data_IF_795654876420
#
_entry.id   IF_795654876420
#
_cell.length_a   1.000
_cell.length_b   1.000
_cell.length_c   1.000
_cell.angle_alpha   90.00
_cell.angle_beta   90.00
_cell.angle_gamma   90.00
#
_symmetry.space_group_name_H-M   'P 1'
#
loop_
_entity.id
_entity.type
_entity.pdbx_description
1 polymer ?
#
# COMPACT_ATOMS: atom_id res chain seq x y z
N UNK A 1 -39.31 5.48 25.28
CA UNK A 1 -37.89 5.25 25.45
C UNK A 1 -37.19 5.46 24.55
N UNK A 2 -36.23 6.63 24.56
CA UNK A 2 -35.69 6.73 23.32
C UNK A 2 -33.82 6.47 23.87
N UNK A 3 -32.86 6.55 25.30
CA UNK A 3 -32.27 6.16 25.33
C UNK A 3 -31.43 4.85 25.37
N UNK A 4 -30.77 4.44 24.69
CA UNK A 4 -29.96 3.30 24.68
C UNK A 4 -28.90 2.81 25.65
N UNK A 5 -29.91 2.42 27.04
CA UNK A 5 -29.26 1.87 27.83
C UNK A 5 -28.16 0.79 27.85
N UNK A 6 -27.00 0.93 29.02
CA UNK A 6 -25.91 0.04 28.91
C UNK A 6 -26.29 -0.38 30.70
N UNK A 7 -26.64 -0.76 30.97
CA UNK A 7 -27.02 -1.62 32.08
C UNK A 7 -26.72 -2.86 32.21
N UNK A 8 -26.70 -3.69 31.09
CA UNK A 8 -26.23 -4.83 30.64
C UNK A 8 -24.63 -5.60 30.57
N UNK A 9 -24.16 -3.72 30.94
CA UNK A 9 -22.74 -3.89 30.53
C UNK A 9 -22.20 -3.05 31.25
N UNK A 10 -22.26 -3.51 32.55
CA UNK A 10 -21.92 -2.91 33.82
C UNK A 10 -20.43 -3.63 34.10
N UNK A 11 -19.29 -2.36 34.51
CA UNK A 11 -17.72 -3.44 34.86
C UNK A 11 -17.95 -4.78 35.40
N UNK A 12 -18.67 -5.08 36.50
CA UNK A 12 -18.75 -6.44 37.21
C UNK A 12 -19.43 -7.74 36.05
N UNK A 13 -20.28 -6.72 34.98
CA UNK A 13 -20.52 -8.31 34.43
C UNK A 13 -19.66 -8.36 33.25
N UNK A 14 -19.30 -7.46 32.83
CA UNK A 14 -18.20 -7.66 31.94
C UNK A 14 -16.69 -8.48 31.76
N UNK A 15 -16.30 -8.43 33.60
CA UNK A 15 -15.46 -9.16 34.15
C UNK A 15 -15.39 -10.37 33.47
N UNK A 16 -16.35 -11.25 34.54
CA UNK A 16 -17.43 -12.01 34.02
C UNK A 16 -17.63 -12.59 32.69
N UNK A 17 -17.82 -11.78 32.18
CA UNK A 17 -18.12 -11.88 30.67
C UNK A 17 -17.02 -12.57 29.93
N UNK A 18 -15.47 -11.30 29.97
CA UNK A 18 -14.40 -11.71 29.75
C UNK A 18 -13.67 -12.99 30.33
N UNK A 19 -14.02 -13.33 31.61
CA UNK A 19 -13.60 -14.39 32.30
C UNK A 19 -14.15 -15.84 31.27
N UNK A 20 -15.25 -16.17 31.16
CA UNK A 20 -15.70 -17.09 30.57
C UNK A 20 -15.17 -17.19 29.02
N UNK A 21 -14.60 -15.96 28.60
CA UNK A 21 -14.60 -15.82 26.39
C UNK A 21 -13.37 -16.18 26.34
N UNK A 22 -12.48 -15.70 27.55
CA UNK A 22 -10.80 -16.46 27.98
C UNK A 22 -10.70 -17.85 27.22
N UNK A 23 -11.31 -18.75 27.44
CA UNK A 23 -10.95 -20.02 26.93
C UNK A 23 -11.52 -20.24 25.62
N UNK A 24 -11.45 -19.19 24.56
CA UNK A 24 -12.04 -19.05 23.12
C UNK A 24 -10.46 -18.42 22.40
N UNK A 25 -9.98 -17.36 23.68
CA UNK A 25 -8.86 -16.53 22.74
C UNK A 25 -7.43 -17.73 22.78
N UNK A 26 -6.46 -17.35 21.85
CA UNK A 26 -5.04 -17.92 21.98
C UNK A 26 -3.67 -16.71 22.26
N UNK A 27 -3.07 -17.22 22.94
CA UNK A 27 -2.00 -16.28 23.09
C UNK A 27 -1.26 -15.90 21.89
N UNK A 28 -1.18 -14.32 21.86
CA UNK A 28 -0.01 -14.30 20.74
C UNK A 28 1.28 -14.59 20.43
N UNK A 29 2.19 -15.26 19.54
CA UNK A 29 3.06 -15.76 19.47
C UNK A 29 4.34 -14.88 20.21
N UNK A 30 4.92 -15.56 20.92
CA UNK A 30 6.33 -15.26 21.28
C UNK A 30 7.19 -14.57 20.45
N UNK A 31 8.01 -13.64 20.48
CA UNK A 31 9.37 -13.09 19.54
C UNK A 31 8.16 -11.85 18.31
N UNK A 32 7.03 -11.92 17.91
CA UNK A 32 6.05 -11.08 17.40
C UNK A 32 5.96 -9.71 18.28
N UNK A 33 6.20 -9.19 19.16
CA UNK A 33 6.37 -8.08 20.05
C UNK A 33 6.51 -6.89 19.04
N UNK A 34 6.81 -6.62 18.15
CA UNK A 34 7.68 -5.31 17.29
C UNK A 34 7.43 -5.53 16.40
N UNK A 35 6.36 -4.77 15.73
CA UNK A 35 6.04 -4.46 13.99
C UNK A 35 7.12 -4.65 13.03
N UNK A 36 8.89 -4.33 13.51
CA UNK A 36 9.67 -4.67 13.04
C UNK A 36 10.06 -6.26 12.69
N UNK A 37 9.16 -6.71 13.40
CA UNK A 37 9.87 -8.09 13.68
C UNK A 37 8.84 -8.75 13.11
N UNK A 38 7.45 -8.79 12.83
CA UNK A 38 6.42 -8.82 11.86
C UNK A 38 6.72 -8.60 10.47
N UNK A 39 7.34 -7.75 9.86
CA UNK A 39 7.38 -6.96 8.48
C UNK A 39 9.00 -7.82 7.94
N UNK A 40 9.75 -8.56 8.79
CA UNK A 40 10.76 -9.53 8.68
C UNK A 40 10.39 -10.88 8.12
N UNK A 41 9.51 -11.57 9.18
CA UNK A 41 8.92 -12.54 8.86
C UNK A 41 7.77 -12.66 7.38
N UNK A 42 6.35 -11.88 8.30
CA UNK A 42 5.50 -11.24 7.07
C UNK A 42 5.37 -10.31 6.21
N UNK A 43 6.34 -10.32 5.61
CA UNK A 43 6.66 -9.32 4.19
C UNK A 43 5.18 -8.86 3.81
N UNK A 44 4.32 -9.53 3.46
CA UNK A 44 2.77 -9.43 3.05
C UNK A 44 1.82 -9.05 3.87
N UNK A 45 1.23 -7.69 3.90
CA UNK A 45 0.13 -7.77 4.47
C UNK A 45 -1.24 -7.38 3.62
N UNK A 46 -2.25 -8.38 4.06
CA UNK A 46 -3.62 -8.35 3.87
C UNK A 46 -4.50 -7.51 4.00
N UNK A 47 -5.14 -6.45 3.57
CA UNK A 47 -6.26 -5.65 4.69
C UNK A 47 -7.77 -5.80 3.96
N UNK A 48 -8.58 -6.35 4.55
CA UNK A 48 -10.24 -6.64 4.68
C UNK A 48 -11.17 -5.91 5.36
N UNK A 49 -12.08 -5.38 4.95
CA UNK A 49 -13.23 -4.59 5.94
C UNK A 49 -14.37 -5.59 6.11
N UNK A 50 -14.73 -5.38 7.03
CA UNK A 50 -16.29 -5.67 7.48
C UNK A 50 -17.38 -4.69 7.74
N UNK A 51 -18.07 -4.69 7.46
CA UNK A 51 -19.45 -3.76 8.02
C UNK A 51 -20.55 -4.62 8.09
N UNK A 52 -21.12 -3.76 9.92
CA UNK A 52 -22.19 -4.30 10.75
C UNK A 52 -22.88 -2.88 10.37
N UNK A 53 -24.11 -3.32 9.94
CA UNK A 53 -25.67 -2.28 9.76
C UNK A 53 -27.03 -3.19 10.59
N UNK A 54 -27.29 -2.15 11.02
CA UNK A 54 -29.24 -2.45 11.54
C UNK A 54 -30.14 -3.01 10.50
N UNK A 55 -29.40 -2.93 8.88
CA UNK A 55 -29.98 -3.49 8.21
C UNK A 55 -30.84 -4.74 8.01
N UNK A 56 -32.23 -5.56 7.74
CA UNK A 56 -32.42 -6.51 6.76
C UNK A 56 -30.98 -7.68 6.34
N UNK A 57 -30.83 -7.07 5.70
CA UNK A 57 -29.65 -7.43 4.75
C UNK A 57 -28.17 -6.97 5.53
N UNK A 58 -27.81 -8.56 5.27
CA UNK A 58 -26.20 -8.40 6.05
C UNK A 58 -25.05 -8.42 4.73
N UNK A 59 -25.62 -8.14 3.46
CA UNK A 59 -24.71 -8.00 1.99
C UNK A 59 -23.99 -6.32 2.42
N UNK A 60 -22.91 -6.51 2.41
CA UNK A 60 -22.32 -4.95 1.39
C UNK A 60 -21.48 -5.55 0.79
N UNK A 61 -21.41 -4.61 -0.53
CA UNK A 61 -20.40 -4.83 -1.43
C UNK A 61 -19.12 -4.28 -1.27
N UNK A 62 -18.83 -3.29 -0.64
CA UNK A 62 -17.70 -2.88 -0.12
C UNK A 62 -16.71 -3.61 0.70
N UNK A 63 -17.43 -5.26 1.03
CA UNK A 63 -16.51 -6.38 1.89
C UNK A 63 -15.74 -7.39 1.14
N UNK A 64 -16.04 -7.12 -0.07
CA UNK A 64 -15.46 -8.27 -1.00
C UNK A 64 -13.98 -7.11 -1.28
N UNK A 65 -13.96 -6.25 -1.12
CA UNK A 65 -12.76 -5.52 -1.53
C UNK A 65 -11.41 -5.76 -0.68
N UNK A 66 -10.62 -6.39 -1.41
CA UNK A 66 -9.17 -7.06 -0.60
C UNK A 66 -7.64 -5.86 -0.89
N UNK A 67 -7.38 -5.67 -0.65
CA UNK A 67 -6.01 -4.81 -0.62
C UNK A 67 -4.96 -5.41 -0.13
N UNK A 68 -3.98 -5.76 -1.02
CA UNK A 68 -2.27 -6.54 -0.65
C UNK A 68 -1.42 -5.51 -0.64
N UNK A 69 -0.66 -5.65 0.43
CA UNK A 69 0.62 -4.49 0.07
C UNK A 69 2.27 -5.48 0.38
N UNK A 70 2.67 -5.15 -0.39
CA UNK A 70 3.98 -5.66 -0.13
C UNK A 70 5.54 -4.54 -0.05
N UNK A 71 6.41 -4.87 0.63
CA UNK A 71 7.45 -4.23 0.24
C UNK A 71 8.21 -4.50 -0.85
N UNK A 72 8.84 -4.37 -1.79
CA UNK A 72 9.70 -4.32 -2.79
C UNK A 72 11.31 -5.42 -2.29
N UNK A 73 11.85 -4.75 -1.57
CA UNK A 73 13.05 -4.81 -0.68
C UNK A 73 12.96 -6.42 -0.22
N UNK A 74 11.69 -6.71 -0.05
CA UNK A 74 12.09 -8.25 0.75
C UNK A 74 11.17 -8.98 -0.39
N UNK A 75 11.64 -8.74 -1.36
CA UNK A 75 11.37 -9.84 -2.43
C UNK A 75 12.68 -9.79 -3.35
N UNK A 76 13.07 -11.23 -3.42
CA UNK A 76 14.13 -11.42 -4.22
C UNK A 76 14.06 -11.14 -5.88
N UNK A 77 14.28 -9.81 -6.06
CA UNK A 77 14.26 -9.59 -7.46
C UNK A 77 15.78 -8.90 -7.54
N UNK A 78 15.88 -9.25 -8.66
CA UNK A 78 17.16 -8.65 -9.49
C UNK A 78 17.02 -7.48 -10.32
N UNK A 79 18.25 -6.49 -10.61
CA UNK A 79 17.33 -5.31 -11.05
C UNK A 79 16.84 -5.44 -12.07
N UNK A 80 17.38 -6.21 -13.34
CA UNK A 80 16.09 -6.11 -14.44
C UNK A 80 14.64 -6.36 -13.76
N UNK A 81 14.56 -7.16 -12.92
CA UNK A 81 13.35 -7.99 -12.85
C UNK A 81 12.52 -6.38 -11.69
N UNK A 82 13.59 -6.00 -11.11
CA UNK A 82 12.71 -4.45 -10.18
C UNK A 82 11.97 -3.91 -11.36
N UNK A 83 13.64 -3.42 -12.35
CA UNK A 83 12.96 -2.08 -13.07
C UNK A 83 11.48 -2.63 -13.83
N UNK A 84 11.25 -3.84 -14.67
CA UNK A 84 10.68 -4.52 -15.23
C UNK A 84 9.47 -4.10 -14.63
N UNK A 85 9.18 -4.53 -13.35
CA UNK A 85 8.25 -5.08 -12.34
C UNK A 85 7.91 -3.72 -11.91
N UNK A 86 8.81 -2.66 -12.19
CA UNK A 86 7.96 -0.97 -12.19
C UNK A 86 7.53 -0.38 -13.36
N UNK A 87 7.85 -1.13 -14.20
CA UNK A 87 7.33 -0.74 -15.54
C UNK A 87 5.77 -1.44 -15.98
N UNK A 88 6.06 -2.74 -15.22
CA UNK A 88 4.30 -3.33 -15.47
C UNK A 88 3.35 -2.86 -14.54
N UNK A 89 4.02 -2.64 -13.40
CA UNK A 89 3.17 -2.41 -12.19
C UNK A 89 2.57 -0.80 -12.50
N UNK A 90 3.24 0.02 -12.78
CA UNK A 90 2.87 1.50 -13.03
C UNK A 90 2.78 2.44 -11.68
N UNK A 91 1.16 2.94 -11.80
CA UNK A 91 0.79 3.79 -10.57
C UNK A 91 0.14 2.73 -9.70
N UNK A 92 0.59 2.05 -9.25
CA UNK A 92 0.08 1.16 -7.73
C UNK A 92 1.75 0.72 -6.77
N UNK A 93 2.74 1.35 -7.49
CA UNK A 93 3.92 1.01 -6.78
C UNK A 93 4.58 2.56 -5.91
N UNK A 94 4.34 2.86 -4.58
CA UNK A 94 4.90 4.16 -4.35
C UNK A 94 6.49 4.45 -4.17
N UNK A 95 6.90 5.06 -4.75
CA UNK A 95 8.82 5.15 -4.43
C UNK A 95 8.82 5.79 -2.94
N UNK A 96 8.61 6.48 -2.55
CA UNK A 96 8.93 7.22 -1.58
C UNK A 96 8.54 5.72 0.03
N UNK A 97 8.05 5.01 -0.14
CA UNK A 97 7.30 3.97 0.98
C UNK A 97 8.21 2.40 0.30
N UNK A 98 8.27 2.37 -1.02
CA UNK A 98 8.92 1.27 -1.50
C UNK A 98 7.33 0.20 -1.44
N UNK A 99 6.62 0.57 -1.38
CA UNK A 99 4.97 -0.43 -1.12
C UNK A 99 4.36 -0.43 -2.55
N UNK A 100 4.84 -1.77 -2.80
CA UNK A 100 3.30 -2.46 -3.56
C UNK A 100 2.18 -2.28 -3.24
N UNK A 101 1.18 -1.87 -3.74
CA UNK A 101 -0.91 -1.89 -3.33
C UNK A 101 -1.43 -2.49 -4.68
N UNK A 102 -1.58 -3.75 -4.19
CA UNK A 102 -2.66 -4.11 -5.54
C UNK A 102 -4.00 -4.53 -4.61
N UNK A 103 -4.80 -3.65 -5.40
CA UNK A 103 -6.18 -3.60 -5.23
C UNK A 103 -7.41 -4.45 -5.82
N UNK A 104 -8.16 -5.30 -5.31
CA UNK A 104 -8.71 -6.15 -6.29
C UNK A 104 -10.01 -6.43 -5.61
N UNK A 105 -11.11 -6.04 -6.56
CA UNK A 105 -12.49 -5.87 -6.31
C UNK A 105 -13.70 -6.56 -7.33
N UNK A 106 -13.37 -7.16 -8.21
CA UNK A 106 -13.95 -7.81 -9.49
C UNK A 106 -14.81 -8.83 -9.28
N UNK A 107 -14.10 -9.75 -8.07
CA UNK A 107 -15.10 -11.16 -8.08
C UNK A 107 -15.83 -11.02 -6.69
N UNK A 108 -17.21 -11.73 -7.02
CA UNK A 108 -18.20 -11.49 -5.77
C UNK A 108 -17.81 -11.71 -4.36
N UNK A 109 -17.20 -13.06 -4.71
CA UNK A 109 -16.31 -13.59 -3.17
C UNK A 109 -15.39 -12.76 -2.69
N UNK A 110 -15.15 -12.32 -1.15
CA UNK A 110 -14.14 -12.08 -0.86
C UNK A 110 -12.60 -12.93 -0.93
N UNK A 111 -12.98 -14.19 -0.93
CA UNK A 111 -11.86 -15.50 -0.92
C UNK A 111 -11.40 -15.30 -2.64
N UNK A 112 -12.23 -15.33 -3.59
CA UNK A 112 -11.95 -14.97 -4.75
C UNK A 112 -11.10 -13.79 -5.03
N UNK A 113 -11.31 -12.68 -4.44
CA UNK A 113 -10.63 -11.65 -4.72
C UNK A 113 -9.18 -11.93 -4.01
N UNK A 114 -9.23 -12.43 -3.28
CA UNK A 114 -7.71 -12.73 -2.46
C UNK A 114 -6.52 -13.87 -3.26
N UNK A 115 -7.31 -14.45 -3.51
CA UNK A 115 -6.65 -15.62 -4.22
C UNK A 115 -6.06 -15.14 -5.74
N UNK A 116 -7.05 -14.42 -6.12
CA UNK A 116 -6.51 -13.31 -7.58
C UNK A 116 -5.64 -12.26 -7.24
N UNK A 117 -5.58 -11.48 -5.77
CA UNK A 117 -4.44 -10.73 -5.97
C UNK A 117 -3.16 -11.43 -5.39
N UNK A 118 -2.88 -12.55 -5.17
CA UNK A 118 -2.47 -13.16 -5.36
C UNK A 118 -1.29 -14.11 -6.22
N UNK A 119 -2.23 -14.42 -7.12
CA UNK A 119 -2.26 -14.70 -8.33
C UNK A 119 -1.86 -13.34 -9.28
N UNK A 120 -1.97 -12.21 -9.29
CA UNK A 120 -1.55 -10.91 -9.79
C UNK A 120 -0.33 -11.00 -9.04
N UNK A 121 0.11 -10.91 -7.99
CA UNK A 121 1.56 -11.03 -7.25
C UNK A 121 2.35 -11.84 -7.71
N UNK A 122 2.07 -13.16 -7.79
CA UNK A 122 2.96 -14.31 -8.28
C UNK A 122 2.94 -14.20 -10.47
N UNK A 123 2.54 -13.65 -11.44
CA UNK A 123 2.41 -13.56 -12.19
C UNK A 123 2.99 -12.20 -12.52
N UNK A 124 2.64 -11.10 -12.05
CA UNK A 124 3.82 -9.97 -11.92
C UNK A 124 5.72 -10.35 -11.74
N UNK A 125 5.70 -11.11 -10.43
CA UNK A 125 6.71 -11.81 -10.09
C UNK A 125 7.42 -12.24 -11.14
N UNK A 126 7.06 -13.57 -11.66
CA UNK A 126 7.34 -14.53 -12.51
C UNK A 126 7.75 -13.58 -14.14
N UNK A 127 6.92 -12.92 -14.71
CA UNK A 127 6.86 -11.75 -15.41
C UNK A 127 8.11 -11.23 -15.36
N UNK A 128 8.23 -10.67 -14.48
CA UNK A 128 9.63 -9.92 -14.51
C UNK A 128 10.63 -10.90 -14.50
N UNK A 129 10.76 -11.45 -13.83
CA UNK A 129 12.21 -12.67 -13.84
C UNK A 129 12.21 -13.03 -15.21
N UNK A 130 11.24 -13.24 -16.09
CA UNK A 130 11.43 -13.54 -17.62
C UNK A 130 12.32 -12.65 -18.20
N UNK A 131 13.40 -12.73 -19.21
CA UNK A 131 13.97 -12.31 -19.65
C UNK A 131 13.65 -12.15 -21.49
N UNK A 132 13.50 -11.66 -22.09
CA UNK A 132 12.28 -11.89 -22.90
C UNK A 132 13.45 -10.86 -24.52
N UNK A 133 13.44 -11.12 -25.52
CA UNK A 133 14.38 -10.98 -26.56
C UNK A 133 14.52 -9.56 -27.04
N UNK A 134 12.84 -8.57 -27.01
CA UNK A 134 12.88 -7.23 -27.25
C UNK A 134 13.37 -6.37 -26.24
N UNK A 135 13.71 -6.91 -24.29
CA UNK A 135 14.23 -6.00 -23.83
C UNK A 135 15.45 -5.81 -24.34
N UNK A 136 16.17 -6.68 -24.93
CA UNK A 136 17.56 -6.74 -25.43
C UNK A 136 17.82 -5.41 -26.70
N UNK A 137 16.72 -5.01 -27.00
CA UNK A 137 16.43 -3.71 -28.41
C UNK A 137 16.16 -2.66 -27.73
N UNK A 138 15.51 -2.66 -26.24
CA UNK A 138 14.76 -1.30 -26.33
C UNK A 138 15.57 -0.17 -26.38
N UNK A 139 15.31 0.96 -27.01
CA UNK A 139 16.07 2.16 -27.44
C UNK A 139 16.73 3.25 -25.62
N UNK A 140 17.60 3.57 -25.81
CA UNK A 140 18.26 4.61 -24.55
C UNK A 140 17.57 5.39 -24.20
N UNK A 141 16.43 5.61 -24.67
CA UNK A 141 15.59 6.99 -24.15
C UNK A 141 14.75 6.37 -22.86
N UNK A 142 14.11 4.82 -23.03
CA UNK A 142 13.22 4.17 -22.22
C UNK A 142 14.10 4.50 -20.68
N UNK A 143 15.56 4.12 -21.01
CA UNK A 143 16.25 4.01 -19.76
C UNK A 143 16.71 5.63 -19.19
N UNK A 144 16.69 6.66 -19.16
CA UNK A 144 16.53 7.78 -18.79
C UNK A 144 15.61 8.84 -18.26
N UNK A 145 14.03 8.47 -18.29
CA UNK A 145 13.46 9.47 -17.83
C UNK A 145 13.27 9.76 -16.41
N UNK A 146 13.89 8.88 -15.24
CA UNK A 146 14.37 9.20 -13.65
C UNK A 146 14.90 9.95 -13.50
N UNK A 147 15.82 10.35 -14.17
CA UNK A 147 17.48 10.77 -13.89
C UNK A 147 17.31 12.87 -14.68
N UNK A 148 16.58 13.05 -15.31
CA UNK A 148 15.75 13.96 -16.64
C UNK A 148 15.29 14.65 -15.28
N UNK A 149 14.39 14.61 -14.09
CA UNK A 149 13.70 15.61 -13.44
C UNK A 149 14.60 16.04 -12.31
N UNK A 150 15.56 15.67 -11.86
CA UNK A 150 16.31 16.40 -10.92
C UNK A 150 17.06 17.63 -11.83
N UNK A 151 17.55 17.02 -12.83
CA UNK A 151 18.58 18.38 -13.50
C UNK A 151 17.60 19.41 -13.84
N UNK A 152 16.75 19.40 -14.47
CA UNK A 152 15.97 20.40 -14.30
C UNK A 152 15.60 21.43 -13.58
N UNK A 153 15.20 21.00 -11.90
CA UNK A 153 14.72 21.59 -11.01
C UNK A 153 16.26 22.49 -10.38
N UNK A 154 17.46 22.10 -10.31
CA UNK A 154 18.82 22.72 -9.93
C UNK A 154 19.28 24.12 -10.93
N UNK A 155 18.50 24.14 -12.31
CA UNK A 155 18.66 24.74 -13.29
C UNK A 155 17.58 25.92 -13.22
N UNK A 156 16.54 26.24 -12.27
CA UNK A 156 15.73 26.90 -12.10
C UNK A 156 16.02 27.84 -10.60
N UNK A 157 16.86 27.62 -9.77
CA UNK A 157 17.92 28.36 -8.73
C UNK A 157 18.90 29.26 -9.13
N UNK A 158 19.55 29.15 -10.52
CA UNK A 158 20.65 29.77 -11.24
C UNK A 158 20.66 31.09 -11.54
N UNK A 159 18.52 31.19 -12.26
CA UNK A 159 18.86 32.63 -12.94
C UNK A 159 17.80 33.56 -11.96
N UNK A 160 17.64 33.69 -10.91
CA UNK A 160 17.26 35.07 -10.60
C UNK A 160 18.53 35.72 -10.11
N UNK A 161 19.27 36.07 -10.66
CA UNK A 161 20.36 37.31 -10.63
C UNK A 161 20.13 38.28 -11.89
N UNK A 162 20.17 39.44 -11.35
CA UNK A 162 20.19 40.59 -12.77
C UNK A 162 18.50 40.80 -13.38
N UNK A 163 18.05 41.83 -12.18
CA UNK A 163 17.18 42.72 -12.53
C UNK A 163 17.98 44.05 -12.23
N UNK A 164 18.58 45.06 -13.37
CA UNK A 164 18.95 46.14 -12.63
C UNK A 164 17.90 47.30 -12.52
N UNK A 165 18.58 48.08 -11.37
CA UNK A 165 18.60 49.68 -11.07
C UNK A 165 17.86 50.27 -11.91
N UNK A 166 16.83 50.93 -11.77
CA UNK A 166 15.78 52.27 -12.02
C UNK A 166 15.93 53.47 -10.99
N UNK A 167 16.45 54.97 -11.42
CA UNK A 167 16.45 55.88 -10.33
C UNK A 167 15.11 56.43 -9.89
N UNK A 168 15.79 57.01 -8.48
CA UNK A 168 14.40 57.61 -7.59
C UNK A 168 14.52 59.43 -8.56
N UNK A 169 12.66 60.02 -8.38
CA UNK A 169 12.34 60.84 -7.57
C UNK A 169 11.35 61.15 -8.53
N UNK A 170 9.71 61.90 -7.83
CA UNK A 170 9.51 62.49 -6.18
C UNK A 170 8.22 62.54 -6.56
N UNK A 171 7.68 62.53 -5.30
CA UNK A 171 6.15 62.83 -4.50
C UNK A 171 5.95 64.28 -5.32
N UNK A 172 4.48 64.63 -4.53
CA UNK A 172 3.69 64.00 -3.83
C UNK A 172 2.22 63.28 -4.58
#
# INVERSE_FOLDING_TARGET
MKIPNFLHLTPPHIEKHCEVLKKFCTQWPAGLETDEKCAEHFPIEVTTSDYCHSSPTIRDVRSRIVTLKVKLSKLNLDYHAKDKLLRLVGDRYDSSTDILTMVTDRCPLRVQNYDYAHYLLAAVYHESCNAERFHLRAPLCLWHSASTVLVCNMGKLANAGDVQSAPHSEAP
#
